data_IF_983699703709
#
_entry.id   IF_983699703709
#
_cell.length_a   1.000
_cell.length_b   1.000
_cell.length_c   1.000
_cell.angle_alpha   90.00
_cell.angle_beta   90.00
_cell.angle_gamma   90.00
#
_symmetry.space_group_name_H-M   'P 1'
#
loop_
_entity.id
_entity.type
_entity.pdbx_description
1 polymer ?
#
# COMPACT_ATOMS: atom_id res chain seq x y z
N UNK A 1 -16.91 -0.13 -10.69
CA UNK A 1 -16.43 -1.77 -10.17
C UNK A 1 -17.10 -2.64 -11.70
N UNK A 2 -16.69 -3.43 -12.41
CA UNK A 2 -16.81 -3.48 -13.93
C UNK A 2 -17.92 -4.57 -13.66
N UNK A 3 -18.73 -5.07 -12.66
CA UNK A 3 -19.52 -6.07 -12.39
C UNK A 3 -20.60 -5.72 -11.53
N UNK A 4 -21.06 -4.26 -11.31
CA UNK A 4 -21.95 -3.89 -10.06
C UNK A 4 -22.04 -4.44 -8.68
N UNK A 5 -20.54 -5.43 -8.30
CA UNK A 5 -20.83 -6.06 -6.90
C UNK A 5 -19.89 -4.77 -6.13
N UNK A 6 -20.22 -4.97 -4.87
CA UNK A 6 -19.41 -4.33 -4.09
C UNK A 6 -18.28 -4.42 -3.55
N UNK A 7 -17.46 -4.00 -3.08
CA UNK A 7 -15.76 -4.17 -3.00
C UNK A 7 -15.33 -5.78 -2.05
N UNK A 8 -16.16 -5.21 -1.00
CA UNK A 8 -16.49 -6.90 -0.31
C UNK A 8 -16.94 -7.67 -1.22
N UNK A 9 -18.15 -7.49 -1.96
CA UNK A 9 -18.13 -8.76 -2.21
C UNK A 9 -17.51 -9.42 -3.46
N UNK A 10 -16.62 -8.39 -4.15
CA UNK A 10 -16.22 -9.08 -5.17
C UNK A 10 -14.69 -9.92 -4.65
N UNK A 11 -14.00 -9.33 -3.52
CA UNK A 11 -12.50 -9.72 -2.78
C UNK A 11 -13.19 -10.74 -2.61
N UNK A 12 -14.26 -11.56 -1.73
CA UNK A 12 -14.87 -12.67 -1.35
C UNK A 12 -14.92 -13.78 -2.65
N UNK A 13 -15.64 -13.13 -3.49
CA UNK A 13 -15.30 -14.13 -4.41
C UNK A 13 -14.05 -14.65 -5.21
N UNK A 14 -13.60 -13.67 -5.29
CA UNK A 14 -12.21 -14.04 -5.52
C UNK A 14 -11.42 -14.58 -5.04
N UNK A 15 -11.04 -14.14 -3.53
CA UNK A 15 -10.57 -15.23 -2.57
C UNK A 15 -11.10 -16.54 -2.34
N UNK A 16 -12.48 -16.52 -2.77
CA UNK A 16 -13.18 -18.62 -2.94
C UNK A 16 -12.36 -18.75 -3.84
N UNK A 17 -12.27 -18.15 -5.39
CA UNK A 17 -11.65 -19.27 -6.06
C UNK A 17 -10.39 -19.54 -6.29
N UNK A 18 -10.05 -19.39 -5.56
CA UNK A 18 -8.04 -18.88 -5.13
C UNK A 18 -8.14 -20.05 -4.34
N UNK A 19 -9.17 -20.42 -3.38
CA UNK A 19 -8.86 -21.74 -2.37
C UNK A 19 -9.24 -22.87 -2.87
N UNK A 20 -10.45 -22.67 -4.25
CA UNK A 20 -10.81 -23.84 -4.76
C UNK A 20 -9.63 -24.57 -5.58
N UNK A 21 -8.68 -23.26 -6.09
CA UNK A 21 -7.51 -23.49 -7.14
C UNK A 21 -6.80 -24.44 -6.31
N UNK A 22 -6.33 -24.19 -5.13
CA UNK A 22 -5.51 -24.81 -4.39
C UNK A 22 -5.93 -25.70 -3.90
N UNK A 23 -6.82 -26.25 -3.88
CA UNK A 23 -7.87 -27.40 -4.04
C UNK A 23 -7.34 -28.23 -5.03
N UNK A 24 -7.54 -27.94 -6.28
CA UNK A 24 -7.55 -28.64 -7.12
C UNK A 24 -5.85 -28.76 -7.65
N UNK A 25 -5.05 -28.40 -7.14
CA UNK A 25 -3.68 -28.00 -7.26
C UNK A 25 -2.78 -29.12 -6.69
N UNK A 26 -3.86 -29.63 -5.55
CA UNK A 26 -3.28 -30.23 -4.20
C UNK A 26 -2.07 -29.75 -3.39
N UNK A 27 -2.19 -28.07 -3.40
CA UNK A 27 -1.70 -27.41 -2.40
C UNK A 27 -2.60 -27.53 -0.75
N UNK A 28 -1.39 -28.17 0.17
CA UNK A 28 -1.98 -27.87 1.50
C UNK A 28 -1.30 -26.46 2.24
N UNK A 29 -1.80 -26.02 2.85
CA UNK A 29 -1.75 -24.58 3.82
C UNK A 29 -2.21 -24.97 5.05
N UNK A 30 -1.47 -23.93 5.97
CA UNK A 30 -1.90 -24.57 7.29
C UNK A 30 -3.18 -23.22 7.52
N UNK A 31 -3.09 -21.83 6.96
CA UNK A 31 -3.78 -20.83 7.44
C UNK A 31 -4.10 -19.60 5.96
N UNK A 32 -5.13 -19.61 5.77
CA UNK A 32 -5.31 -18.32 4.67
C UNK A 32 -5.96 -17.61 5.24
N UNK A 33 -4.77 -16.05 5.20
CA UNK A 33 -5.65 -14.99 5.92
C UNK A 33 -5.79 -14.14 4.97
N UNK A 34 -6.93 -13.22 5.57
CA UNK A 34 -6.84 -12.04 4.27
C UNK A 34 -6.45 -10.89 5.17
N UNK A 35 -5.98 -9.91 4.41
CA UNK A 35 -5.76 -8.52 5.26
C UNK A 35 -7.05 -7.86 5.56
N UNK A 36 -8.18 -8.26 5.31
CA UNK A 36 -9.80 -7.78 5.96
C UNK A 36 -9.82 -8.48 6.84
N UNK A 37 -9.83 -9.31 6.98
CA UNK A 37 -9.64 -10.13 8.36
C UNK A 37 -9.75 -9.51 9.86
N UNK A 38 -10.35 -9.26 10.78
CA UNK A 38 -10.31 -8.48 12.15
C UNK A 38 -9.23 -9.04 13.31
N UNK A 39 -8.47 -10.24 12.91
CA UNK A 39 -7.36 -10.13 13.62
C UNK A 39 -5.91 -9.49 12.83
N UNK A 40 -6.43 -9.32 11.72
CA UNK A 40 -4.92 -9.17 10.32
C UNK A 40 -5.22 -7.40 10.97
N UNK A 41 -6.72 -6.70 11.19
CA UNK A 41 -6.99 -5.37 11.60
C UNK A 41 -6.24 -5.09 12.78
N UNK A 42 -6.22 -6.08 14.04
CA UNK A 42 -6.43 -5.93 15.19
C UNK A 42 -4.54 -5.23 14.99
N UNK A 43 -3.71 -6.60 14.60
CA UNK A 43 -2.26 -6.95 14.47
C UNK A 43 -1.66 -5.17 14.07
N UNK A 44 -1.89 -4.62 12.75
CA UNK A 44 -1.75 -3.94 12.17
C UNK A 44 -1.66 -2.51 13.01
N UNK A 45 -3.65 -2.52 13.93
CA UNK A 45 -3.49 -1.56 14.74
C UNK A 45 -2.69 -1.17 15.53
N UNK A 46 -1.99 -2.48 16.35
CA UNK A 46 -1.00 -2.66 17.25
C UNK A 46 0.03 -2.23 17.21
N UNK A 47 0.56 -2.77 15.79
CA UNK A 47 1.82 -2.30 15.48
C UNK A 47 2.23 -0.68 15.25
N UNK A 48 0.80 -0.21 14.48
CA UNK A 48 0.59 1.23 14.21
C UNK A 48 0.97 1.94 15.29
N UNK A 49 0.18 1.82 15.97
CA UNK A 49 -0.07 2.11 17.92
C UNK A 49 1.21 2.27 18.10
N UNK A 50 2.06 1.19 18.34
CA UNK A 50 4.15 1.37 18.96
C UNK A 50 4.55 2.02 18.08
N UNK A 51 4.66 1.84 16.40
CA UNK A 51 5.37 2.80 15.68
C UNK A 51 4.82 4.14 15.51
N UNK A 52 3.71 4.71 16.26
CA UNK A 52 3.55 6.43 16.26
C UNK A 52 3.68 6.74 17.68
N UNK A 53 4.12 6.26 18.86
CA UNK A 53 4.60 6.11 20.49
C UNK A 53 5.63 6.04 20.26
N UNK A 54 6.50 5.29 19.65
CA UNK A 54 7.91 5.50 18.93
C UNK A 54 8.51 6.88 18.19
N UNK A 55 7.64 7.50 17.88
CA UNK A 55 7.58 9.19 16.86
C UNK A 55 8.42 8.36 15.64
N UNK A 56 8.37 7.14 15.53
CA UNK A 56 8.49 6.99 13.79
C UNK A 56 8.06 7.16 12.91
N UNK A 57 6.86 7.80 13.14
CA UNK A 57 5.54 8.06 11.82
C UNK A 57 5.10 9.67 12.36
N UNK A 58 5.57 10.50 11.13
CA UNK A 58 5.86 12.05 11.13
C UNK A 58 4.38 12.34 10.34
N UNK A 59 3.67 13.43 10.33
CA UNK A 59 2.73 13.98 9.45
C UNK A 59 4.01 15.50 8.48
N UNK A 60 3.65 14.89 7.55
CA UNK A 60 4.34 15.71 6.58
C UNK A 60 3.87 16.38 5.25
N UNK A 61 3.87 17.77 4.87
CA UNK A 61 2.94 17.93 3.51
C UNK A 61 3.60 17.97 2.57
N UNK A 62 3.15 16.89 1.40
CA UNK A 62 3.17 16.63 0.63
C UNK A 62 2.58 16.97 -1.11
N UNK A 63 3.40 18.13 -1.07
CA UNK A 63 3.25 18.90 -2.44
C UNK A 63 3.36 18.31 -4.10
N UNK A 64 2.53 17.91 -4.69
CA UNK A 64 2.88 17.44 -6.15
C UNK A 64 1.70 17.63 -7.05
N UNK A 65 2.32 17.44 -8.27
CA UNK A 65 1.27 17.33 -9.47
C UNK A 65 0.46 16.16 -9.54
N UNK A 66 -0.98 16.24 -9.40
CA UNK A 66 -1.69 15.31 -9.21
C UNK A 66 -2.74 15.47 -11.02
N UNK A 67 -2.97 14.48 -11.37
CA UNK A 67 -3.75 14.62 -12.19
C UNK A 67 -5.18 14.01 -11.62
N UNK A 68 -6.37 15.23 -12.26
CA UNK A 68 -7.63 15.02 -11.49
C UNK A 68 -8.04 13.73 -12.46
N UNK A 69 -7.75 14.03 -13.63
CA UNK A 69 -8.68 12.23 -14.54
C UNK A 69 -7.97 11.13 -14.32
N UNK A 70 -6.81 10.97 -13.56
CA UNK A 70 -6.03 9.33 -12.96
C UNK A 70 -6.54 9.53 -11.35
N UNK A 71 -6.88 10.47 -11.23
CA UNK A 71 -6.87 10.33 -9.43
C UNK A 71 -5.72 10.03 -8.57
N UNK A 72 -4.34 10.22 -9.33
CA UNK A 72 -2.79 9.87 -8.89
C UNK A 72 -2.16 11.15 -9.00
N UNK A 73 -1.12 11.53 -8.26
CA UNK A 73 0.14 11.61 -7.90
C UNK A 73 0.93 11.15 -8.74
N UNK A 74 1.04 12.75 -9.48
CA UNK A 74 2.52 11.96 -10.79
C UNK A 74 4.08 12.30 -10.43
N UNK A 75 4.81 11.36 -10.19
CA UNK A 75 6.41 11.80 -9.88
C UNK A 75 6.63 12.42 -10.98
N UNK A 76 7.35 13.55 -11.10
CA UNK A 76 8.10 14.31 -12.20
C UNK A 76 9.59 13.67 -12.27
N UNK A 77 9.74 12.74 -13.43
CA UNK A 77 11.16 12.35 -13.65
C UNK A 77 12.23 14.01 -13.82
N UNK A 78 12.53 14.46 -13.35
CA UNK A 78 13.03 16.31 -13.94
C UNK A 78 13.80 15.28 -14.55
N UNK A 79 13.54 14.64 -15.94
CA UNK A 79 14.62 14.93 -17.18
C UNK A 79 13.90 15.59 -18.18
N UNK A 80 13.03 15.97 -18.75
CA UNK A 80 12.30 16.84 -20.19
C UNK A 80 12.36 18.31 -19.43
N UNK A 81 12.91 18.47 -20.62
CA UNK A 81 12.97 20.43 -20.29
C UNK A 81 11.64 21.54 -20.28
N UNK A 82 11.75 22.45 -19.54
CA UNK A 82 10.53 23.05 -19.24
C UNK A 82 9.71 23.59 -20.80
N UNK A 83 9.67 23.31 -22.18
CA UNK A 83 9.55 23.78 -23.28
C UNK A 83 7.84 22.64 -23.19
N UNK A 84 8.33 21.13 -22.82
CA UNK A 84 7.31 20.47 -23.14
C UNK A 84 5.87 20.25 -22.09
N UNK A 85 6.53 20.93 -20.58
CA UNK A 85 5.93 20.91 -19.55
C UNK A 85 4.83 22.19 -20.09
N UNK A 86 5.17 23.31 -20.56
CA UNK A 86 3.83 24.18 -20.68
C UNK A 86 2.92 23.53 -21.67
N UNK A 87 3.08 22.44 -22.89
CA UNK A 87 2.64 22.12 -23.81
C UNK A 87 1.26 21.34 -23.16
N UNK A 88 2.34 20.26 -22.21
CA UNK A 88 1.21 19.64 -21.34
C UNK A 88 0.13 19.48 -20.47
N UNK A 89 0.66 20.92 -19.60
CA UNK A 89 -0.54 21.86 -18.99
C UNK A 89 -1.66 22.16 -19.97
N UNK A 90 -1.40 22.42 -21.17
CA UNK A 90 -2.49 22.54 -21.97
C UNK A 90 -3.71 21.69 -22.62
N UNK A 91 -3.18 20.59 -22.11
CA UNK A 91 -4.03 19.73 -22.92
C UNK A 91 -4.19 18.34 -21.38
N UNK A 92 -2.86 18.27 -20.66
CA UNK A 92 -3.57 17.63 -19.25
C UNK A 92 -4.13 18.47 -17.88
N UNK A 93 -5.37 18.67 -17.35
CA UNK A 93 -5.72 19.62 -16.37
C UNK A 93 -5.13 18.96 -15.23
N UNK A 94 -3.60 19.27 -15.19
CA UNK A 94 -3.06 19.17 -13.72
C UNK A 94 -2.88 20.21 -12.62
N UNK A 95 -3.75 19.54 -11.52
CA UNK A 95 -3.09 20.53 -10.11
C UNK A 95 -2.64 20.45 -9.74
N UNK A 96 -1.68 21.22 -9.31
CA UNK A 96 -0.74 21.32 -7.81
C UNK A 96 -1.30 21.24 -6.33
N UNK A 97 -1.91 19.67 -5.70
CA UNK A 97 -2.51 19.35 -4.81
C UNK A 97 -1.04 19.31 -3.57
N UNK A 98 -1.47 20.06 -2.20
CA UNK A 98 -1.03 20.04 -1.42
C UNK A 98 -1.86 19.37 -0.34
N UNK A 99 -1.38 17.76 0.48
CA UNK A 99 -2.15 17.07 0.62
C UNK A 99 -1.11 16.41 2.26
N UNK A 100 -1.70 16.07 3.24
CA UNK A 100 -0.75 15.58 4.08
C UNK A 100 -0.62 14.28 4.79
N UNK A 101 0.28 13.67 4.42
CA UNK A 101 0.97 12.17 4.69
C UNK A 101 1.81 12.02 5.73
N UNK A 102 1.33 10.90 6.19
CA UNK A 102 2.06 10.06 7.50
C UNK A 102 3.45 9.66 6.95
N UNK A 103 4.45 9.91 7.19
CA UNK A 103 5.52 9.35 6.51
C UNK A 103 6.60 8.85 7.77
N UNK A 104 6.81 7.48 7.77
CA UNK A 104 7.57 7.01 8.57
C UNK A 104 9.11 7.06 7.93
N UNK A 105 9.75 7.35 9.28
CA UNK A 105 11.34 7.73 9.04
C UNK A 105 12.10 6.44 9.21
N UNK A 106 12.41 5.92 7.88
CA UNK A 106 13.31 4.98 7.36
C UNK A 106 14.73 4.29 7.77
N UNK A 107 15.02 5.79 8.31
CA UNK A 107 17.02 6.34 8.96
C UNK A 107 16.92 5.38 9.96
N UNK A 108 15.54 5.32 11.12
CA UNK A 108 15.83 5.21 12.15
C UNK A 108 15.72 2.92 12.35
N UNK A 109 15.49 2.79 10.90
CA UNK A 109 14.93 1.13 11.21
C UNK A 109 16.01 0.21 10.65
N UNK A 110 17.28 1.34 9.94
CA UNK A 110 17.99 0.27 9.55
C UNK A 110 19.54 -0.73 11.17
N UNK A 111 18.98 0.12 12.18
CA UNK A 111 19.85 -0.12 13.36
C UNK A 111 19.04 -0.93 14.63
N UNK A 112 17.80 -1.21 14.23
CA UNK A 112 17.05 -1.31 15.49
C UNK A 112 16.10 -2.51 15.11
N UNK A 113 15.99 -3.27 13.97
CA UNK A 113 14.36 -3.94 13.55
C UNK A 113 15.12 -5.16 12.71
N UNK A 114 16.36 -5.17 12.07
CA UNK A 114 17.08 -6.37 11.39
C UNK A 114 17.58 -7.08 12.12
N UNK A 115 17.16 -7.53 13.81
CA UNK A 115 17.17 -8.45 14.25
C UNK A 115 16.39 -8.86 15.07
N UNK A 116 14.89 -8.42 14.81
CA UNK A 116 13.90 -8.85 14.83
C UNK A 116 12.53 -8.87 13.83
N UNK A 117 12.78 -9.04 13.08
CA UNK A 117 12.07 -9.27 11.89
C UNK A 117 12.25 -10.54 10.82
N UNK A 118 12.87 -10.74 11.10
CA UNK A 118 13.23 -12.55 10.30
C UNK A 118 12.23 -13.67 10.68
N UNK A 119 10.97 -13.45 10.44
CA UNK A 119 10.43 -14.28 11.31
C UNK A 119 10.60 -15.60 10.59
N UNK A 120 11.68 -16.73 10.84
CA UNK A 120 11.86 -17.57 10.69
C UNK A 120 10.60 -18.18 9.50
N UNK A 121 11.31 -18.49 8.12
CA UNK A 121 10.68 -19.58 7.24
C UNK A 121 11.38 -20.62 7.81
N UNK A 122 10.73 -21.97 7.70
CA UNK A 122 11.09 -23.22 8.39
C UNK A 122 11.44 -23.97 9.61
N UNK A 123 10.90 -24.50 10.14
CA UNK A 123 11.11 -25.57 11.14
C UNK A 123 9.67 -25.77 11.63
N UNK A 124 8.73 -26.77 11.78
CA UNK A 124 8.94 -28.24 11.41
C UNK A 124 7.73 -29.19 11.19
N UNK A 125 7.57 -29.83 10.42
CA UNK A 125 7.29 -31.01 10.64
C UNK A 125 7.46 -31.74 9.34
#
# INVERSE_FOLDING_TARGET
MAQGSTPPDHCNLISQAYRTLWKDLDISYDKFIRTTDSKHQAIVKEFYSRVLANGDIYRADYEGIYCVSCEEYKVIALRLTVFIFLILLSFFKFLILVSYFYFKNVLLFDSFYFFNFVVFLLVSS
#
